data_IF_518902645778
#
_entry.id   IF_518902645778
#
_cell.length_a   1.000
_cell.length_b   1.000
_cell.length_c   1.000
_cell.angle_alpha   90.00
_cell.angle_beta   90.00
_cell.angle_gamma   90.00
#
_symmetry.space_group_name_H-M   'P 1'
#
loop_
_entity.id
_entity.type
_entity.pdbx_description
1 polymer ?
#
# COMPACT_ATOMS: atom_id res chain seq x y z
N UNK A 1 40.20 -22.75 -24.27
CA UNK A 1 39.16 -21.94 -24.51
C UNK A 1 37.88 -21.69 -23.31
N UNK A 2 38.79 -20.71 -22.75
CA UNK A 2 38.38 -20.59 -21.27
C UNK A 2 37.77 -19.50 -21.08
N UNK A 3 36.97 -18.26 -22.05
CA UNK A 3 36.33 -17.07 -21.91
C UNK A 3 34.68 -17.13 -21.38
N UNK A 4 34.19 -17.89 -21.12
CA UNK A 4 32.97 -18.18 -21.04
C UNK A 4 32.62 -18.28 -19.54
N UNK A 5 33.40 -19.10 -18.60
CA UNK A 5 33.48 -19.04 -17.27
C UNK A 5 33.79 -17.41 -16.04
N UNK A 6 34.56 -16.90 -16.91
CA UNK A 6 35.26 -15.95 -16.47
C UNK A 6 34.61 -14.49 -16.86
N UNK A 7 33.75 -14.40 -17.55
CA UNK A 7 31.82 -13.78 -17.92
C UNK A 7 30.76 -14.24 -17.06
N UNK A 8 30.81 -15.02 -16.93
CA UNK A 8 29.94 -15.68 -15.72
C UNK A 8 29.66 -15.28 -14.09
N UNK A 9 31.05 -15.55 -13.97
CA UNK A 9 31.37 -14.81 -12.55
C UNK A 9 31.67 -13.44 -12.18
N UNK A 10 31.82 -12.82 -13.18
CA UNK A 10 31.33 -11.12 -13.28
C UNK A 10 30.17 -10.70 -12.88
N UNK A 11 29.16 -12.01 -13.88
CA UNK A 11 27.92 -10.90 -13.96
C UNK A 11 26.97 -11.73 -12.50
N UNK A 12 27.28 -12.74 -11.82
CA UNK A 12 27.26 -13.34 -10.88
C UNK A 12 27.43 -12.06 -9.92
N UNK A 13 28.71 -11.53 -9.53
CA UNK A 13 28.99 -10.58 -8.68
C UNK A 13 28.29 -9.50 -8.72
N UNK A 14 28.19 -8.85 -10.10
CA UNK A 14 27.52 -7.48 -10.42
C UNK A 14 26.00 -7.71 -9.86
N UNK A 15 25.02 -8.66 -10.17
CA UNK A 15 24.35 -9.36 -9.34
C UNK A 15 23.96 -8.87 -7.71
N UNK A 16 25.14 -9.66 -7.38
CA UNK A 16 24.74 -10.12 -5.94
C UNK A 16 25.08 -8.75 -5.31
N UNK A 17 25.90 -7.15 -6.35
CA UNK A 17 26.35 -5.65 -5.52
C UNK A 17 24.76 -5.24 -6.06
N UNK A 18 24.28 -5.58 -6.61
CA UNK A 18 22.95 -5.08 -6.85
C UNK A 18 21.82 -5.57 -6.08
N UNK A 19 21.93 -6.62 -4.93
CA UNK A 19 20.95 -6.97 -3.97
C UNK A 19 21.06 -6.26 -3.30
N UNK A 20 19.87 -4.82 -3.56
CA UNK A 20 19.49 -3.90 -2.48
C UNK A 20 19.32 -4.09 -1.36
N UNK A 21 20.04 -3.40 -0.09
CA UNK A 21 19.60 -3.77 1.60
C UNK A 21 18.71 -2.68 1.57
N UNK A 22 17.59 -3.08 2.69
CA UNK A 22 16.88 -1.79 2.92
C UNK A 22 17.07 -1.04 3.38
N UNK A 23 17.21 0.42 2.87
CA UNK A 23 18.02 1.80 3.81
C UNK A 23 17.49 2.22 4.96
N UNK A 24 18.08 2.42 5.83
CA UNK A 24 17.23 3.33 7.13
C UNK A 24 16.77 2.09 8.23
N UNK A 25 16.98 2.81 9.72
CA UNK A 25 17.10 2.02 10.47
C UNK A 25 15.41 1.04 10.81
N UNK A 26 15.85 0.07 11.96
CA UNK A 26 14.66 -0.84 12.26
C UNK A 26 13.93 -0.25 13.36
N UNK A 27 12.28 0.07 12.44
CA UNK A 27 11.65 0.32 14.25
C UNK A 27 11.88 -0.25 15.69
N UNK A 28 12.44 0.16 16.49
CA UNK A 28 12.55 -0.14 18.14
C UNK A 28 11.18 0.38 19.00
N UNK A 29 10.60 -0.12 19.62
CA UNK A 29 10.13 0.03 19.97
C UNK A 29 10.43 1.04 21.58
N UNK A 30 9.71 1.84 21.86
CA UNK A 30 10.71 2.94 22.72
C UNK A 30 10.63 2.13 24.21
N UNK A 31 11.26 1.95 24.79
CA UNK A 31 12.31 1.52 26.34
C UNK A 31 10.96 2.81 27.37
N UNK A 32 10.04 2.15 27.91
CA UNK A 32 9.22 3.54 28.92
C UNK A 32 9.43 3.23 30.19
N UNK A 33 9.98 3.95 30.77
CA UNK A 33 10.34 3.93 32.15
C UNK A 33 8.80 3.20 32.87
N UNK A 34 8.13 2.68 33.26
CA UNK A 34 7.21 1.98 34.20
C UNK A 34 7.50 1.09 35.26
N UNK A 35 6.82 1.61 36.18
CA UNK A 35 7.22 0.36 37.76
C UNK A 35 6.59 -1.09 37.02
N UNK A 36 7.61 -1.77 37.60
CA UNK A 36 6.88 -3.00 37.21
C UNK A 36 5.80 -3.78 37.64
N UNK A 37 5.22 -3.02 38.87
CA UNK A 37 4.10 -2.92 39.34
C UNK A 37 3.58 -2.04 39.54
N UNK A 38 1.87 -1.71 39.58
CA UNK A 38 1.06 -0.45 39.72
C UNK A 38 1.00 -0.68 41.48
N UNK A 39 1.01 0.08 42.16
CA UNK A 39 0.39 -0.40 43.61
C UNK A 39 -0.90 0.58 43.41
N UNK A 40 -1.71 -0.63 43.62
CA UNK A 40 -2.94 0.60 44.34
C UNK A 40 -2.80 0.79 45.70
N UNK A 41 -3.14 1.84 45.86
CA UNK A 41 -2.31 2.64 47.98
C UNK A 41 -3.76 1.93 48.37
N UNK A 42 -3.03 1.66 49.13
CA UNK A 42 -3.97 0.63 50.28
C UNK A 42 -4.36 -0.60 50.29
N UNK A 43 -4.69 -1.61 48.86
CA UNK A 43 -5.81 -2.57 49.25
C UNK A 43 -4.77 -3.93 49.03
N UNK A 44 -4.47 -4.74 49.68
CA UNK A 44 -4.36 -6.36 49.23
C UNK A 44 -3.83 -6.75 47.75
N UNK A 45 -2.62 -6.88 47.13
CA UNK A 45 -3.00 -6.95 45.83
C UNK A 45 -3.85 -8.57 45.42
N UNK A 46 -4.79 -7.71 44.76
CA UNK A 46 -5.87 -8.44 44.13
C UNK A 46 -5.15 -9.84 43.71
N UNK A 47 -5.45 -11.02 44.22
CA UNK A 47 -5.00 -12.23 43.99
C UNK A 47 -5.33 -12.41 41.79
N UNK A 48 -4.40 -12.68 41.39
CA UNK A 48 -4.32 -13.02 39.63
C UNK A 48 -5.85 -13.16 39.64
N UNK A 49 -7.00 -12.34 39.11
CA UNK A 49 -8.80 -13.03 38.81
C UNK A 49 -7.93 -13.44 37.53
N UNK A 50 -8.82 -14.72 37.13
CA UNK A 50 -8.67 -15.83 35.76
C UNK A 50 -8.50 -14.67 34.97
N UNK A 51 -7.92 -14.69 33.81
CA UNK A 51 -8.35 -13.86 32.91
C UNK A 51 -9.29 -13.43 32.35
N UNK A 52 -9.96 -12.08 32.92
CA UNK A 52 -11.64 -11.22 32.64
C UNK A 52 -11.72 -11.60 31.01
N UNK A 53 -12.63 -11.84 30.61
CA UNK A 53 -12.95 -11.55 29.39
C UNK A 53 -13.01 -10.65 29.08
N UNK A 54 -12.20 -9.40 28.97
CA UNK A 54 -12.17 -8.06 28.71
C UNK A 54 -13.07 -7.60 27.50
N UNK A 55 -13.36 -8.61 26.09
CA UNK A 55 -14.33 -8.32 25.30
C UNK A 55 -15.73 -8.17 25.88
N UNK A 56 -16.20 -8.49 27.10
CA UNK A 56 -17.27 -8.86 27.73
C UNK A 56 -17.48 -8.48 28.80
N UNK A 57 -16.21 -7.69 29.48
CA UNK A 57 -16.23 -6.90 31.24
C UNK A 57 -17.98 -6.54 31.50
N UNK A 58 -18.33 -6.34 31.37
CA UNK A 58 -19.88 -6.05 31.85
C UNK A 58 -21.02 -7.09 32.12
N UNK A 59 -20.37 -8.27 31.75
CA UNK A 59 -21.17 -9.14 32.56
C UNK A 59 -20.60 -10.35 33.60
N UNK A 60 -19.40 -9.12 34.20
CA UNK A 60 -18.79 -9.27 35.48
C UNK A 60 -20.19 -8.93 36.59
N UNK A 61 -20.78 -7.79 36.42
CA UNK A 61 -21.77 -6.89 36.86
C UNK A 61 -23.00 -8.00 37.30
N UNK A 62 -23.08 -9.44 36.58
CA UNK A 62 -24.14 -10.11 36.94
C UNK A 62 -25.82 -9.65 36.51
N UNK A 63 -25.65 -8.37 35.87
CA UNK A 63 -26.93 -7.66 35.62
C UNK A 63 -27.65 -7.87 33.99
N UNK A 64 -28.30 -8.53 34.24
CA UNK A 64 -29.14 -8.71 32.40
C UNK A 64 -29.87 -7.89 31.85
N UNK A 65 -29.95 -6.52 32.64
CA UNK A 65 -30.67 -5.11 31.94
C UNK A 65 -29.26 -4.70 31.15
N UNK A 66 -28.17 -4.56 31.83
CA UNK A 66 -26.98 -4.08 31.27
C UNK A 66 -26.63 -4.67 30.55
N UNK A 67 -26.54 -6.21 30.43
CA UNK A 67 -25.93 -6.76 29.69
C UNK A 67 -26.70 -6.78 28.11
N UNK A 68 -28.20 -6.49 28.09
CA UNK A 68 -29.02 -6.26 26.90
C UNK A 68 -29.16 -5.08 26.21
N UNK A 69 -28.34 -3.95 27.14
CA UNK A 69 -28.54 -2.74 26.79
C UNK A 69 -26.74 -2.56 25.85
N UNK A 70 -25.79 -3.27 26.39
CA UNK A 70 -24.86 -3.36 26.11
C UNK A 70 -24.72 -4.03 25.16
N UNK A 71 -24.83 -5.59 24.87
CA UNK A 71 -25.23 -6.25 23.70
C UNK A 71 -25.70 -5.19 22.12
N UNK A 72 -27.11 -4.82 22.52
CA UNK A 72 -27.70 -4.05 21.31
C UNK A 72 -26.84 -2.75 21.24
N UNK A 73 -26.25 -2.05 21.77
CA UNK A 73 -25.32 -0.81 21.91
C UNK A 73 -23.89 -1.35 20.74
N UNK A 74 -23.54 -2.46 21.34
CA UNK A 74 -22.39 -3.29 20.46
C UNK A 74 -22.95 -3.02 19.10
N UNK A 75 -23.91 -4.17 18.67
CA UNK A 75 -24.81 -4.25 17.55
C UNK A 75 -25.27 -3.40 16.87
N UNK A 76 -25.63 -2.48 17.24
CA UNK A 76 -25.99 -1.03 16.52
C UNK A 76 -25.22 0.18 16.42
N UNK A 77 -24.31 0.55 17.24
CA UNK A 77 -23.93 1.84 17.30
C UNK A 77 -22.90 2.30 15.91
N UNK A 78 -23.37 3.41 15.37
CA UNK A 78 -22.77 3.72 14.49
C UNK A 78 -21.26 4.09 14.44
N UNK A 79 -20.88 4.52 15.63
CA UNK A 79 -19.44 5.08 15.74
C UNK A 79 -18.58 3.52 15.65
N UNK A 80 -18.90 2.49 15.90
CA UNK A 80 -18.27 1.56 16.04
C UNK A 80 -18.54 0.53 15.01
N UNK A 81 -19.07 1.14 13.85
CA UNK A 81 -19.64 0.73 12.35
C UNK A 81 -18.55 1.43 11.36
N UNK A 82 -18.35 2.82 11.90
CA UNK A 82 -17.28 3.87 11.28
C UNK A 82 -16.14 3.57 11.45
N UNK A 83 -15.72 3.43 13.04
CA UNK A 83 -14.19 2.64 13.57
C UNK A 83 -13.98 1.23 12.12
N UNK A 84 -15.01 0.49 12.50
CA UNK A 84 -14.84 -0.53 11.19
C UNK A 84 -14.69 -0.45 10.24
N UNK A 85 -15.15 0.87 9.51
CA UNK A 85 -15.06 0.90 7.77
C UNK A 85 -13.49 1.60 8.24
N UNK A 86 -12.76 2.52 8.90
CA UNK A 86 -11.71 3.23 8.83
C UNK A 86 -10.91 1.83 8.67
N UNK A 87 -10.94 0.61 9.64
CA UNK A 87 -9.84 -0.19 9.48
C UNK A 87 -9.82 -0.81 8.33
N UNK A 88 -11.17 -0.99 7.34
CA UNK A 88 -10.58 -1.58 6.25
C UNK A 88 -10.30 -0.69 5.81
N UNK A 89 -10.97 0.33 5.24
CA UNK A 89 -10.31 1.93 4.81
C UNK A 89 -8.01 1.97 4.62
N UNK A 90 -7.83 1.62 6.20
CA UNK A 90 -6.47 1.29 6.39
C UNK A 90 -5.85 0.23 5.84
N UNK A 91 -6.52 -1.12 5.94
CA UNK A 91 -6.38 -2.70 4.84
C UNK A 91 -6.09 -2.04 3.78
N UNK A 92 -7.14 -1.37 2.92
CA UNK A 92 -7.17 -0.76 1.84
C UNK A 92 -5.47 -0.22 1.48
N UNK A 93 -5.23 0.65 1.71
CA UNK A 93 -4.61 1.70 1.55
C UNK A 93 -2.78 1.06 2.02
N UNK A 94 -2.88 0.17 2.58
CA UNK A 94 -2.09 -0.98 2.80
C UNK A 94 -1.50 -2.08 1.50
N UNK A 95 -2.51 -2.52 1.32
CA UNK A 95 -2.49 -2.96 -0.33
C UNK A 95 -2.39 -1.95 -1.46
N UNK A 96 -3.09 -0.90 -1.73
CA UNK A 96 -2.20 0.11 -2.46
C UNK A 96 -0.91 0.40 -2.66
N UNK A 97 -0.12 1.00 -1.10
CA UNK A 97 1.30 0.81 -0.84
C UNK A 97 1.74 -0.46 -1.48
N UNK A 98 1.24 -2.01 -1.00
CA UNK A 98 2.18 -2.96 -1.78
C UNK A 98 1.86 -2.95 -2.75
N UNK A 99 1.18 -2.89 -3.66
CA UNK A 99 0.74 -2.98 -4.91
C UNK A 99 2.09 -1.86 -6.05
N UNK A 100 2.70 -1.05 -5.62
CA UNK A 100 4.11 -0.52 -5.65
C UNK A 100 5.28 -1.48 -5.98
N UNK A 101 5.40 -2.58 -5.39
CA UNK A 101 6.03 -3.95 -5.62
C UNK A 101 5.81 -4.13 -6.88
N UNK A 102 5.21 -4.07 -7.69
CA UNK A 102 4.28 -4.58 -9.08
C UNK A 102 4.18 -3.69 -10.27
N UNK A 103 4.31 -4.45 -11.33
CA UNK A 103 4.17 -3.37 -12.43
C UNK A 103 2.76 -3.11 -12.82
N UNK A 104 3.03 -1.83 -12.87
CA UNK A 104 1.22 -0.94 -13.41
C UNK A 104 1.48 -1.34 -14.63
N UNK A 105 0.29 -2.06 -15.07
CA UNK A 105 -0.26 -1.96 -16.40
C UNK A 105 -1.19 -0.89 -17.35
N UNK A 106 -0.77 -0.37 -18.54
CA UNK A 106 -1.42 0.71 -18.72
C UNK A 106 -1.88 -0.08 -20.36
N UNK A 107 -3.40 0.35 -20.52
CA UNK A 107 -4.09 0.26 -22.05
C UNK A 107 -4.40 1.53 -22.28
N UNK A 108 -4.03 1.89 -23.36
CA UNK A 108 -5.00 3.00 -23.83
C UNK A 108 -5.59 3.10 -25.61
N UNK A 109 -6.46 3.48 -26.09
CA UNK A 109 -6.60 3.62 -27.23
C UNK A 109 -7.07 5.03 -27.65
N UNK A 110 -6.75 5.82 -28.83
CA UNK A 110 -6.86 6.95 -29.56
C UNK A 110 -7.06 6.86 -30.79
N UNK A 111 -8.24 7.86 -31.36
CA UNK A 111 -8.42 8.35 -33.48
C UNK A 111 -7.47 10.11 -32.93
N UNK A 112 -7.12 10.80 -33.82
CA UNK A 112 -6.96 11.25 -34.16
C UNK A 112 -7.30 11.67 -35.76
N UNK A 113 -7.78 13.06 -36.07
CA UNK A 113 -8.32 13.19 -37.79
C UNK A 113 -7.35 14.89 -38.07
N UNK A 114 -6.37 14.35 -39.01
CA UNK A 114 -5.96 15.52 -39.48
C UNK A 114 -6.15 15.94 -41.36
N UNK A 115 -6.77 16.94 -40.83
CA UNK A 115 -7.62 17.43 -42.27
C UNK A 115 -6.93 18.81 -42.32
N UNK A 116 -5.83 19.25 -43.47
CA UNK A 116 -5.19 20.35 -44.18
C UNK A 116 -5.86 21.13 -44.35
N UNK A 117 -6.08 22.66 -43.66
CA UNK A 117 -6.52 23.70 -44.35
C UNK A 117 -7.30 23.98 -45.98
N UNK A 118 -6.38 23.54 -46.76
CA UNK A 118 -5.89 23.77 -48.21
C UNK A 118 -5.23 22.74 -49.04
N UNK A 119 -5.89 22.48 -50.27
CA UNK A 119 -5.44 21.41 -51.05
C UNK A 119 -4.34 22.22 -52.01
N UNK A 120 -4.93 23.57 -51.86
CA UNK A 120 -4.63 24.43 -53.37
C UNK A 120 -4.38 25.46 -52.76
N UNK A 121 -2.75 25.62 -51.90
CA UNK A 121 -2.25 26.41 -51.59
C UNK A 121 -2.07 27.24 -52.80
N UNK A 122 -2.27 29.30 -52.95
CA UNK A 122 -1.98 29.94 -53.76
C UNK A 122 -0.25 30.25 -53.86
N UNK A 123 0.59 29.54 -53.63
CA UNK A 123 1.86 29.41 -53.30
C UNK A 123 2.23 28.08 -53.87
N UNK A 124 1.69 27.56 -54.21
CA UNK A 124 1.91 26.37 -55.22
C UNK A 124 2.39 25.23 -54.17
N UNK A 125 2.52 23.97 -54.31
CA UNK A 125 3.09 22.56 -54.03
C UNK A 125 4.39 22.58 -53.87
N UNK A 126 5.52 23.43 -52.46
CA UNK A 126 6.45 23.55 -52.37
C UNK A 126 6.63 21.88 -51.67
N UNK A 127 5.87 20.96 -51.37
CA UNK A 127 6.03 19.63 -51.27
C UNK A 127 5.33 18.48 -51.72
N UNK A 128 6.11 18.15 -52.93
CA UNK A 128 5.32 17.27 -54.21
C UNK A 128 4.57 15.92 -52.68
N UNK A 129 3.09 16.45 -52.89
CA UNK A 129 2.30 15.41 -52.27
C UNK A 129 1.54 15.58 -51.93
N UNK A 130 -0.20 15.10 -52.28
CA UNK A 130 -1.31 15.18 -51.98
C UNK A 130 -1.58 15.24 -50.49
N UNK A 131 -1.61 16.76 -49.50
CA UNK A 131 -1.65 16.29 -48.12
C UNK A 131 -3.41 16.08 -48.05
N UNK A 132 -3.41 15.01 -47.99
CA UNK A 132 -4.71 14.43 -47.72
C UNK A 132 -4.90 14.22 -46.39
N UNK A 133 -6.69 13.94 -46.31
CA UNK A 133 -7.37 13.65 -44.63
C UNK A 133 -6.49 12.85 -44.48
N UNK A 134 -6.15 12.41 -43.15
CA UNK A 134 -5.90 10.98 -42.71
C UNK A 134 -6.18 10.89 -41.33
N UNK A 135 -6.98 9.51 -40.88
CA UNK A 135 -7.44 9.16 -39.94
C UNK A 135 -6.15 7.95 -39.29
N UNK A 136 -5.89 8.66 -37.99
CA UNK A 136 -5.18 7.32 -37.27
C UNK A 136 -5.91 6.98 -36.35
N UNK A 137 -5.55 5.28 -36.48
CA UNK A 137 -6.14 5.15 -35.09
C UNK A 137 -5.24 4.54 -34.12
N UNK A 138 -4.91 4.79 -33.02
CA UNK A 138 -3.47 3.84 -32.55
C UNK A 138 -4.12 3.31 -31.09
N UNK A 139 -3.82 2.03 -30.94
CA UNK A 139 -3.70 1.16 -29.27
C UNK A 139 -2.64 1.00 -28.95
N UNK A 140 -2.41 1.40 -27.13
CA UNK A 140 -0.97 1.01 -27.44
C UNK A 140 -1.39 0.63 -25.67
N UNK A 141 -0.50 -0.55 -25.31
CA UNK A 141 -0.25 -1.00 -24.34
C UNK A 141 1.06 -0.82 -24.01
N UNK A 142 1.16 -0.61 -22.64
CA UNK A 142 2.07 -0.65 -21.72
C UNK A 142 2.46 -0.94 -20.54
N UNK A 143 3.84 -1.29 -19.97
CA UNK A 143 3.93 -1.43 -18.68
C UNK A 143 5.21 -0.47 -17.64
N UNK A 144 4.89 -0.42 -16.75
CA UNK A 144 6.14 0.71 -15.98
C UNK A 144 6.04 -0.08 -14.47
N UNK A 145 7.45 -0.08 -13.96
CA UNK A 145 7.82 -0.53 -12.83
C UNK A 145 8.85 -0.09 -11.95
N UNK A 146 8.86 0.22 -10.59
CA UNK A 146 9.89 0.42 -9.80
C UNK A 146 10.78 -0.20 -9.23
N UNK A 147 12.11 -0.85 -9.71
CA UNK A 147 12.65 -1.75 -8.67
C UNK A 147 13.08 -0.91 -7.38
N UNK A 148 12.39 -1.64 -6.18
CA UNK A 148 12.71 -1.60 -5.11
C UNK A 148 14.16 -2.11 -4.32
N UNK A 149 15.18 -1.75 -4.76
CA UNK A 149 16.59 -2.25 -4.63
C UNK A 149 17.17 -1.17 -3.22
N UNK A 150 16.36 0.23 -2.66
CA UNK A 150 16.83 0.48 -1.36
C UNK A 150 15.36 0.48 -0.61
N UNK A 151 15.06 -0.67 -0.89
CA UNK A 151 13.71 -0.90 0.51
C UNK A 151 12.57 0.32 0.80
N UNK A 152 12.29 1.29 -0.53
CA UNK A 152 11.86 2.32 0.03
C UNK A 152 10.26 2.17 -0.22
N UNK A 153 9.93 1.27 -0.92
CA UNK A 153 8.78 0.44 -0.98
C UNK A 153 8.04 -0.47 0.36
N UNK A 154 9.03 -1.40 0.54
CA UNK A 154 8.96 -1.88 1.70
C UNK A 154 8.97 -1.02 2.62
N UNK A 155 9.35 -0.21 3.30
CA UNK A 155 9.17 0.79 4.00
C UNK A 155 8.06 1.78 4.37
N UNK A 156 7.53 1.57 2.97
CA UNK A 156 5.89 2.32 2.86
C UNK A 156 5.51 1.91 3.31
N UNK A 157 5.12 -0.17 3.06
CA UNK A 157 4.61 -1.05 3.89
C UNK A 157 4.70 -0.96 4.97
N UNK A 158 6.07 -1.29 6.10
CA UNK A 158 5.98 -1.20 7.02
C UNK A 158 5.16 0.16 8.16
N UNK A 159 5.16 1.27 6.83
CA UNK A 159 4.41 2.21 7.72
C UNK A 159 3.21 2.52 7.51
N UNK A 160 2.54 1.64 6.80
CA UNK A 160 0.95 1.11 6.44
C UNK A 160 0.19 0.07 7.29
N UNK A 161 1.45 -1.01 7.31
CA UNK A 161 0.93 -1.94 8.33
C UNK A 161 0.90 -1.51 9.49
N UNK A 162 1.95 -0.29 10.48
CA UNK A 162 2.00 0.26 11.53
C UNK A 162 0.41 1.34 12.17
N UNK A 163 -0.50 1.08 10.62
CA UNK A 163 -1.38 2.06 10.74
C UNK A 163 -2.71 1.03 11.04
N UNK A 164 -2.65 0.31 10.33
CA UNK A 164 -3.41 -1.08 10.47
C UNK A 164 -3.42 -1.82 11.89
N UNK A 165 -2.49 -1.59 12.56
CA UNK A 165 -2.54 -2.19 13.72
C UNK A 165 -2.74 -1.78 15.20
#
# INVERSE_FOLDING_TARGET
>A
MDAPMRHRQLLVTALVLLAGCMVGPDYRRPSLLLPARWRAAGRPAVAPTPATDLGAWWHAFGDQTLDAIVDQALAENLDLKTVAARVREARAARVIAASGLFPSIGTSASYARTRPFSTHSQFGSLVPGNLAEANLFQGDFDASWELDVFGGIRRGIEAADADVA
#
